data_IF_449292588632
#
_entry.id   IF_449292588632
#
_cell.length_a   1.000
_cell.length_b   1.000
_cell.length_c   1.000
_cell.angle_alpha   90.00
_cell.angle_beta   90.00
_cell.angle_gamma   90.00
#
_symmetry.space_group_name_H-M   'P 1'
#
loop_
_entity.id
_entity.type
_entity.pdbx_description
1 polymer ?
#
# COMPACT_ATOMS: atom_id res chain seq x y z
N UNK A 1 37.27 10.07 29.47
CA UNK A 1 36.31 10.87 28.84
C UNK A 1 35.91 10.65 27.58
N UNK A 2 37.11 9.47 26.75
CA UNK A 2 37.04 9.04 25.48
C UNK A 2 35.12 8.92 25.38
N UNK A 3 34.83 7.50 26.27
CA UNK A 3 33.90 6.69 26.13
C UNK A 3 32.36 7.42 25.89
N UNK A 4 32.26 8.57 26.53
CA UNK A 4 31.15 9.89 26.59
C UNK A 4 30.70 10.34 25.35
N UNK A 5 32.53 10.73 24.52
CA UNK A 5 32.31 11.13 23.40
C UNK A 5 32.02 10.42 22.48
N UNK A 6 32.24 8.97 22.43
CA UNK A 6 31.58 7.95 21.52
C UNK A 6 29.99 7.95 21.05
N UNK A 7 29.54 8.22 22.47
CA UNK A 7 28.23 7.78 22.60
C UNK A 7 27.55 9.23 22.11
N UNK A 8 28.23 10.33 22.67
CA UNK A 8 27.19 11.85 21.36
C UNK A 8 27.66 11.97 20.34
N UNK A 9 29.11 11.22 19.61
CA UNK A 9 28.46 11.35 18.10
C UNK A 9 28.25 10.13 17.27
N UNK A 10 27.85 9.17 17.87
CA UNK A 10 27.30 8.45 17.29
C UNK A 10 25.05 8.38 17.43
N UNK A 11 25.18 9.45 18.54
CA UNK A 11 23.47 9.95 18.92
C UNK A 11 23.43 10.61 17.93
N UNK A 12 24.62 11.50 17.46
CA UNK A 12 24.34 12.30 16.64
C UNK A 12 24.25 12.41 14.70
N UNK A 13 25.39 11.44 14.48
CA UNK A 13 24.87 10.72 13.64
C UNK A 13 23.50 9.76 13.07
N UNK A 14 23.17 9.42 14.28
CA UNK A 14 21.56 8.53 14.13
C UNK A 14 20.61 9.36 13.99
N UNK A 15 20.60 11.00 14.33
CA UNK A 15 19.61 12.12 14.06
C UNK A 15 20.04 12.49 12.77
N UNK A 16 21.23 12.82 12.37
CA UNK A 16 21.44 13.08 10.82
C UNK A 16 21.34 11.90 9.82
N UNK A 17 21.47 10.68 10.02
CA UNK A 17 20.57 9.81 9.67
C UNK A 17 19.31 9.70 9.32
N UNK A 18 19.05 9.73 9.98
CA UNK A 18 17.25 9.98 10.50
C UNK A 18 16.68 11.18 9.22
N UNK A 19 17.24 12.48 9.07
CA UNK A 19 17.00 12.88 8.58
C UNK A 19 17.33 13.31 6.67
N UNK A 20 18.49 13.04 6.66
CA UNK A 20 18.74 12.32 5.65
C UNK A 20 17.79 11.17 4.72
N UNK A 21 17.11 10.32 5.47
CA UNK A 21 16.30 9.13 5.31
C UNK A 21 15.05 10.00 4.80
N UNK A 22 14.05 10.65 5.40
CA UNK A 22 13.27 11.73 5.36
C UNK A 22 13.18 12.25 3.76
N UNK A 23 14.49 13.63 3.74
CA UNK A 23 14.81 14.44 3.10
C UNK A 23 14.68 13.49 1.70
N UNK A 24 15.13 11.97 1.46
CA UNK A 24 14.94 11.22 0.30
C UNK A 24 13.47 10.79 0.21
N UNK A 25 12.72 10.50 1.52
CA UNK A 25 11.27 9.96 0.77
C UNK A 25 10.44 11.27 0.26
N UNK A 26 10.64 12.10 0.90
CA UNK A 26 9.93 13.72 0.52
C UNK A 26 10.55 13.75 -0.94
N UNK A 27 11.66 13.58 -1.02
CA UNK A 27 12.30 14.10 -2.43
C UNK A 27 11.58 13.16 -3.45
N UNK A 28 11.52 12.08 -3.26
CA UNK A 28 10.58 10.52 -4.18
C UNK A 28 9.32 11.12 -4.31
N UNK A 29 9.01 11.72 -3.08
CA UNK A 29 7.58 11.53 -3.29
C UNK A 29 7.04 13.21 -4.08
N UNK A 30 7.81 14.01 -4.12
CA UNK A 30 8.12 15.29 -4.55
C UNK A 30 7.79 14.80 -6.56
N UNK A 31 8.78 14.20 -6.46
CA UNK A 31 9.40 13.74 -8.05
C UNK A 31 7.90 12.63 -8.46
N UNK A 32 7.20 12.00 -7.74
CA UNK A 32 6.17 11.16 -8.02
C UNK A 32 5.03 12.02 -8.42
N UNK A 33 4.66 13.02 -7.14
CA UNK A 33 3.58 13.97 -7.55
C UNK A 33 3.42 14.53 -8.55
N UNK A 34 4.81 15.01 -8.74
CA UNK A 34 4.95 16.14 -9.92
C UNK A 34 4.85 15.30 -11.37
N UNK A 35 4.49 14.36 -11.48
CA UNK A 35 3.95 13.78 -12.91
C UNK A 35 2.67 13.16 -12.73
N UNK A 36 1.81 13.30 -11.36
CA UNK A 36 0.41 12.99 -11.56
C UNK A 36 -0.09 13.98 -12.02
N UNK A 37 -1.64 13.52 -13.24
CA UNK A 37 -2.38 14.31 -13.05
C UNK A 37 -3.89 14.40 -11.91
N UNK A 38 -4.40 14.82 -12.15
CA UNK A 38 -5.58 15.44 -10.77
C UNK A 38 -6.22 13.82 -11.03
N UNK A 39 -6.85 13.51 -12.27
CA UNK A 39 -7.30 12.02 -12.11
C UNK A 39 -6.59 10.94 -11.17
N UNK A 40 -4.96 10.72 -11.45
CA UNK A 40 -4.05 9.81 -10.53
C UNK A 40 -4.47 10.14 -9.26
N UNK A 41 -4.14 11.58 -8.75
CA UNK A 41 -4.39 12.04 -7.30
C UNK A 41 -5.84 11.46 -6.89
N UNK A 42 -6.78 11.71 -7.20
CA UNK A 42 -8.17 11.05 -6.77
C UNK A 42 -8.28 9.82 -7.28
N UNK A 43 -7.78 8.89 -8.22
CA UNK A 43 -7.58 7.41 -8.05
C UNK A 43 -7.27 7.16 -6.74
N UNK A 44 -5.94 7.33 -6.79
CA UNK A 44 -4.80 7.10 -5.45
C UNK A 44 -5.17 7.69 -3.59
N UNK A 45 -6.10 8.47 -3.96
CA UNK A 45 -6.87 8.90 -2.53
C UNK A 45 -8.23 7.80 -2.29
N UNK A 46 -8.46 7.34 -3.71
CA UNK A 46 -9.46 6.32 -3.48
C UNK A 46 -9.25 5.38 -2.64
N UNK A 47 -10.06 4.63 -1.87
CA UNK A 47 -10.08 3.10 -1.55
C UNK A 47 -11.54 2.28 -1.64
N UNK A 48 -11.28 1.19 -2.18
CA UNK A 48 -12.71 0.22 -2.72
C UNK A 48 -12.60 -0.72 -1.95
N UNK A 49 -14.26 -1.14 -1.76
CA UNK A 49 -14.12 -2.42 -0.31
C UNK A 49 -13.42 -3.50 -2.12
N UNK A 50 -13.09 -4.40 -1.08
CA UNK A 50 -12.42 -5.86 -1.91
C UNK A 50 -13.63 -6.59 -2.33
N UNK A 51 -14.54 -6.37 -2.33
CA UNK A 51 -15.96 -7.14 -2.59
C UNK A 51 -16.25 -6.93 -4.02
N UNK A 52 -15.71 -5.91 -4.53
CA UNK A 52 -16.53 -4.84 -5.46
C UNK A 52 -14.84 -5.67 -6.81
N UNK A 53 -13.90 -6.34 -6.21
CA UNK A 53 -13.06 -6.83 -7.43
C UNK A 53 -13.52 -8.63 -7.51
N UNK A 54 -14.77 -9.04 -6.84
CA UNK A 54 -14.66 -10.12 -6.92
C UNK A 54 -15.80 -10.92 -7.31
N UNK A 55 -16.46 -12.01 -7.74
CA UNK A 55 -17.42 -13.15 -8.37
C UNK A 55 -18.10 -13.21 -7.20
N UNK A 56 -19.21 -13.78 -7.21
CA UNK A 56 -19.87 -14.29 -6.22
C UNK A 56 -19.39 -15.27 -5.05
N UNK A 57 -18.48 -16.48 -6.04
CA UNK A 57 -17.71 -17.31 -5.28
C UNK A 57 -16.31 -17.16 -4.80
N UNK A 58 -15.99 -15.64 -4.65
CA UNK A 58 -14.88 -15.33 -3.96
C UNK A 58 -13.56 -15.52 -5.31
N UNK A 59 -13.64 -15.41 -6.35
CA UNK A 59 -12.92 -15.49 -7.71
C UNK A 59 -12.28 -14.28 -8.55
N UNK A 60 -11.74 -13.44 -8.31
CA UNK A 60 -11.28 -12.27 -9.28
C UNK A 60 -11.77 -11.99 -10.15
N UNK A 61 -12.87 -10.59 -10.57
CA UNK A 61 -13.44 -9.98 -11.47
C UNK A 61 -12.28 -9.52 -12.04
N UNK A 62 -11.74 -9.74 -13.26
CA UNK A 62 -11.03 -8.97 -14.46
C UNK A 62 -11.37 -8.15 -14.52
N UNK A 63 -12.24 -7.96 -15.28
CA UNK A 63 -13.18 -7.03 -16.07
C UNK A 63 -13.19 -5.64 -14.74
N UNK A 64 -13.81 -6.02 -13.48
CA UNK A 64 -13.81 -4.67 -12.66
C UNK A 64 -12.75 -4.50 -12.42
N UNK A 65 -11.59 -5.63 -12.30
CA UNK A 65 -9.78 -4.90 -12.24
C UNK A 65 -9.58 -3.91 -12.84
N UNK A 66 -9.81 -4.54 -14.07
CA UNK A 66 -9.34 -3.37 -15.44
C UNK A 66 -10.26 -2.28 -15.61
N UNK A 67 -11.52 -2.08 -15.05
CA UNK A 67 -11.93 -0.94 -14.84
C UNK A 67 -11.30 0.03 -13.62
N UNK A 68 -11.23 -0.50 -12.56
CA UNK A 68 -10.79 0.62 -11.71
C UNK A 68 -9.24 0.64 -11.61
N UNK A 69 -8.34 0.21 -12.93
CA UNK A 69 -6.80 0.58 -13.04
C UNK A 69 -7.11 1.66 -13.93
N UNK A 70 -8.29 1.72 -14.81
CA UNK A 70 -8.16 2.66 -15.53
C UNK A 70 -8.82 3.86 -14.53
N UNK A 71 -9.27 3.96 -13.80
CA UNK A 71 -9.87 4.77 -12.76
C UNK A 71 -8.66 5.15 -11.99
N UNK A 72 -7.44 4.49 -12.07
CA UNK A 72 -6.15 4.74 -11.12
C UNK A 72 -6.11 4.58 -9.76
N UNK A 73 -7.52 3.37 -8.87
CA UNK A 73 -7.72 3.40 -8.09
C UNK A 73 -6.81 3.24 -6.79
N UNK A 74 -6.47 3.58 -6.03
CA UNK A 74 -4.62 3.38 -5.02
C UNK A 74 -4.59 2.01 -4.13
N UNK A 75 -6.27 2.08 -3.44
CA UNK A 75 -6.45 1.32 -2.30
C UNK A 75 -7.82 0.13 -2.52
N UNK A 76 -7.70 -0.99 -1.96
CA UNK A 76 -8.41 -1.81 -1.92
C UNK A 76 -8.87 -2.55 -0.81
N UNK A 77 -9.97 -2.52 0.20
CA UNK A 77 -9.75 -2.85 1.27
C UNK A 77 -10.90 -3.99 2.20
N UNK A 78 -10.53 -4.44 3.06
CA UNK A 78 -11.24 -6.13 3.90
C UNK A 78 -10.71 -6.81 3.21
N UNK A 79 -11.22 -8.16 3.85
CA UNK A 79 -11.37 -10.00 3.23
C UNK A 79 -12.55 -9.99 2.69
N UNK A 80 -11.94 -10.79 1.72
CA UNK A 80 -13.35 -11.57 1.31
C UNK A 80 -14.29 -12.07 2.13
N UNK A 81 -13.77 -12.38 3.22
CA UNK A 81 -14.83 -13.28 4.13
C UNK A 81 -14.94 -12.71 5.25
N UNK A 82 -14.60 -11.27 5.43
CA UNK A 82 -15.09 -10.73 6.42
C UNK A 82 -16.50 -10.48 6.38
N UNK A 83 -17.33 -10.77 6.19
CA UNK A 83 -18.97 -11.31 6.33
C UNK A 83 -19.24 -13.08 6.58
N UNK A 84 -18.15 -14.14 7.17
CA UNK A 84 -18.42 -15.48 7.26
C UNK A 84 -17.77 -16.50 5.74
N UNK A 85 -17.68 -17.55 6.33
CA UNK A 85 -17.60 -18.55 5.25
C UNK A 85 -18.25 -18.48 4.08
N UNK A 86 -17.85 -18.66 2.91
CA UNK A 86 -18.35 -19.06 1.61
C UNK A 86 -18.03 -20.27 1.17
N UNK A 87 -19.02 -21.38 1.57
CA UNK A 87 -19.27 -22.66 0.67
C UNK A 87 -17.54 -23.28 1.81
N UNK A 88 -18.49 -23.48 3.35
CA UNK A 88 -17.69 -23.58 3.97
C UNK A 88 -16.01 -23.34 4.37
N UNK A 89 -15.12 -22.36 3.47
CA UNK A 89 -14.29 -21.43 3.07
C UNK A 89 -14.28 -19.99 4.12
N UNK A 90 -13.30 -20.27 4.95
CA UNK A 90 -12.58 -19.10 5.74
C UNK A 90 -11.90 -17.99 5.12
N UNK A 91 -10.96 -18.32 4.40
CA UNK A 91 -10.11 -17.86 3.29
C UNK A 91 -9.48 -18.72 2.04
N UNK A 92 -9.06 -17.98 1.79
CA UNK A 92 -7.87 -18.31 0.66
C UNK A 92 -6.79 -19.12 0.49
N UNK A 93 -6.30 -20.44 0.34
CA UNK A 93 -5.03 -20.67 0.72
C UNK A 93 -3.93 -20.18 -0.25
N UNK A 94 -2.68 -20.05 0.34
CA UNK A 94 -1.56 -19.41 -0.62
C UNK A 94 -1.32 -19.28 -1.89
N UNK A 95 -2.02 -21.12 -2.23
CA UNK A 95 -1.96 -20.90 -3.93
C UNK A 95 -2.99 -20.30 -4.46
N UNK A 96 -4.28 -20.30 -4.15
CA UNK A 96 -5.60 -19.43 -4.83
C UNK A 96 -5.41 -18.17 -4.72
N UNK A 97 -4.67 -17.53 -3.48
CA UNK A 97 -4.22 -15.84 -3.27
C UNK A 97 -3.38 -15.48 -4.41
N UNK A 98 -2.44 -16.43 -5.09
CA UNK A 98 -1.50 -16.10 -6.28
C UNK A 98 -2.19 -16.63 -7.54
N UNK A 99 -3.01 -17.34 -7.64
CA UNK A 99 -3.52 -17.51 -9.16
C UNK A 99 -4.54 -16.60 -9.22
#
# INVERSE_FOLDING_TARGET
MFRTWFAAVACCAAVAARTVAGDAWDSRTDAIMAKLTTDDILGQMTQINIDNLLKGDKTLDEEKVIAYAKLRIGSYLNSPFSGGPTNGKYGWTATEWRA
#
